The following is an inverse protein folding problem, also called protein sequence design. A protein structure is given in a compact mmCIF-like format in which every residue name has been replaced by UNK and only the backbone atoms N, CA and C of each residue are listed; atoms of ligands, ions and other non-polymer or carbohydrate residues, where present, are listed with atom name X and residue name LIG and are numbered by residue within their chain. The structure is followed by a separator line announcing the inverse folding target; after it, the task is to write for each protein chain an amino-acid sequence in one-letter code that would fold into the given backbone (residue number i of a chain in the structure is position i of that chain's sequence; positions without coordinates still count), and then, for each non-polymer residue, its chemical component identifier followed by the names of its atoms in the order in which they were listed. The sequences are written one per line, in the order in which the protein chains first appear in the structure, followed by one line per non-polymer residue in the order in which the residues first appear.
data_IF_499708659102
#
_entry.id   IF_499708659102
#
_cell.length_a   1.000
_cell.length_b   1.000
_cell.length_c   1.000
_cell.angle_alpha   90.00
_cell.angle_beta   90.00
_cell.angle_gamma   90.00
#
_symmetry.space_group_name_H-M   'P 1'
#
loop_
_entity.id
_entity.type
_entity.pdbx_description
1 polymer ?
#
# COMPACT_ATOMS: atom_id res chain seq x y z
N UNK A 1 16.86 -6.00 7.75
CA UNK A 1 15.73 -5.57 6.73
C UNK A 1 16.33 -3.82 6.89
N UNK A 2 15.70 -3.28 6.02
CA UNK A 2 16.10 -1.50 6.06
C UNK A 2 15.13 -0.91 6.83
N UNK A 3 14.97 0.62 7.00
CA UNK A 3 14.51 0.80 7.87
C UNK A 3 12.82 1.54 7.68
N UNK A 4 12.43 1.62 6.33
CA UNK A 4 11.02 1.63 5.57
C UNK A 4 10.52 -0.38 6.17
N UNK A 5 11.18 -1.01 5.90
CA UNK A 5 10.60 -2.37 5.58
C UNK A 5 10.39 -2.64 7.08
N UNK A 6 11.67 -2.62 8.19
CA UNK A 6 11.21 -2.25 9.62
C UNK A 6 9.92 -1.45 10.05
N UNK A 7 9.41 -0.57 9.56
CA UNK A 7 8.34 0.36 10.05
C UNK A 7 6.89 -0.70 9.66
N UNK A 8 7.48 -1.09 8.34
CA UNK A 8 6.28 -1.62 7.94
C UNK A 8 5.80 -3.37 8.97
N UNK A 9 6.83 -3.92 8.58
CA UNK A 9 6.74 -5.21 9.93
C UNK A 9 6.09 -4.84 11.43
N UNK A 10 6.66 -3.96 11.92
CA UNK A 10 6.49 -3.21 13.65
C UNK A 10 5.42 -2.76 13.51
N UNK A 11 4.37 -1.99 12.59
CA UNK A 11 3.02 -1.70 12.97
C UNK A 11 2.14 -2.59 12.86
N UNK A 12 2.47 -4.42 12.41
CA UNK A 12 1.70 -4.82 12.04
C UNK A 12 1.99 -6.41 13.18
N UNK A 13 3.40 -7.08 13.15
CA UNK A 13 3.88 -8.02 13.76
C UNK A 13 4.99 -7.12 15.37
N UNK A 14 4.33 -8.29 16.43
CA UNK A 14 5.49 -8.02 17.35
C UNK A 14 6.49 -9.06 17.34
N UNK A 15 7.55 -9.00 17.87
CA UNK A 15 8.49 -10.14 18.03
C UNK A 15 8.26 -11.10 18.53
N UNK A 16 7.45 -11.43 19.48
CA UNK A 16 6.67 -12.65 19.95
C UNK A 16 6.67 -13.34 18.59
N UNK A 17 5.61 -12.73 16.98
CA UNK A 17 4.90 -13.39 16.49
C UNK A 17 6.48 -13.49 15.40
N UNK A 18 7.01 -12.85 15.51
CA UNK A 18 8.42 -13.22 14.40
C UNK A 18 9.27 -14.24 14.75
N UNK A 19 9.31 -14.20 16.15
CA UNK A 19 9.98 -15.37 16.88
C UNK A 19 9.40 -16.84 16.96
N UNK A 20 8.10 -17.02 16.51
CA UNK A 20 7.32 -17.87 16.60
C UNK A 20 7.58 -18.56 15.43
N UNK A 21 7.59 -17.59 14.39
CA UNK A 21 7.52 -17.92 12.94
C UNK A 21 9.55 -18.75 12.53
N UNK A 22 9.99 -18.43 13.94
CA UNK A 22 11.32 -18.96 13.58
C UNK A 22 12.59 -18.42 13.48
N UNK A 23 12.42 -16.79 13.24
CA UNK A 23 13.10 -15.87 12.88
C UNK A 23 14.21 -15.56 14.12
N UNK A 24 15.63 -15.77 14.04
CA UNK A 24 16.15 -15.59 15.30
C UNK A 24 16.61 -14.45 15.90
N UNK A 25 16.90 -13.64 14.99
CA UNK A 25 17.53 -12.53 15.36
C UNK A 25 16.82 -11.27 14.14
N UNK A 26 16.82 -9.97 14.70
CA UNK A 26 16.05 -9.31 13.21
C UNK A 26 17.55 -7.89 13.11
N UNK A 27 17.58 -7.23 12.42
CA UNK A 27 18.96 -6.81 12.63
C UNK A 27 18.57 -5.86 11.02
N UNK A 28 19.29 -4.31 11.39
CA UNK A 28 19.32 -3.51 10.62
C UNK A 28 20.14 -3.58 9.23
N UNK A 29 19.78 -3.58 8.19
CA UNK A 29 20.94 -4.11 6.86
C UNK A 29 21.86 -2.58 6.87
N UNK A 30 21.23 -1.58 7.37
CA UNK A 30 22.74 -0.21 7.22
C UNK A 30 23.21 0.12 8.96
N UNK A 31 23.46 -0.91 9.69
CA UNK A 31 24.30 -1.19 10.49
C UNK A 31 25.02 -2.19 10.17
N UNK A 32 26.41 -2.20 11.20
CA UNK A 32 27.34 -3.44 10.75
C UNK A 32 26.88 -3.93 12.13
N UNK A 33 26.26 -5.72 11.23
CA UNK A 33 26.47 -6.83 11.82
C UNK A 33 27.58 -7.86 11.60
N UNK A 34 27.70 -8.81 12.75
CA UNK A 34 27.89 -9.86 13.13
C UNK A 34 28.13 -10.92 11.95
N UNK A 35 29.27 -11.33 11.03
CA UNK A 35 28.85 -12.52 10.19
C UNK A 35 28.92 -14.09 11.23
N UNK A 36 27.69 -14.39 10.96
CA UNK A 36 27.02 -16.10 10.53
C UNK A 36 26.75 -16.79 9.69
N UNK A 37 27.98 -17.46 9.42
CA UNK A 37 28.34 -18.09 8.72
C UNK A 37 26.94 -19.26 8.54
N UNK A 38 26.59 -19.89 9.25
CA UNK A 38 26.21 -21.23 9.30
C UNK A 38 24.50 -20.60 9.48
N UNK A 39 23.97 -19.64 9.45
CA UNK A 39 22.65 -19.77 9.01
C UNK A 39 22.19 -18.78 7.96
N UNK A 40 20.75 -18.78 6.99
CA UNK A 40 20.53 -18.46 6.46
C UNK A 40 19.67 -17.04 6.32
N UNK A 41 20.03 -16.02 5.98
CA UNK A 41 19.24 -14.58 6.32
C UNK A 41 18.35 -14.15 5.27
N UNK A 42 17.28 -13.82 5.88
CA UNK A 42 15.85 -12.81 4.76
C UNK A 42 15.92 -11.73 4.94
N UNK A 43 16.22 -11.01 3.68
CA UNK A 43 15.85 -9.62 3.84
C UNK A 43 14.42 -8.96 3.02
N UNK A 44 13.72 -8.44 3.74
CA UNK A 44 13.12 -7.89 3.64
C UNK A 44 13.66 -5.99 3.57
N UNK A 45 13.11 -5.52 2.27
CA UNK A 45 14.43 -4.40 1.68
C UNK A 45 12.99 -3.89 1.22
N UNK A 46 13.32 -2.65 0.94
CA UNK A 46 12.47 -1.47 -0.16
C UNK A 46 13.80 -1.57 -1.48
N UNK A 47 13.45 -0.95 -2.50
CA UNK A 47 14.41 -1.71 -3.95
C UNK A 47 14.94 -0.44 -4.08
N UNK A 48 15.63 0.31 -3.16
CA UNK A 48 16.97 1.25 -3.62
C UNK A 48 18.15 1.11 -3.60
N UNK A 49 18.64 1.82 -3.76
CA UNK A 49 20.17 1.70 -4.32
C UNK A 49 20.94 1.40 -3.14
N UNK A 50 20.59 2.61 -2.21
CA UNK A 50 21.41 1.73 -0.84
C UNK A 50 21.07 0.73 -0.17
N UNK A 51 19.66 0.12 -0.30
CA UNK A 51 19.75 -1.23 -0.08
C UNK A 51 20.50 -2.21 -0.14
N UNK A 52 20.16 -2.18 -1.81
CA UNK A 52 20.64 -3.18 -3.03
C UNK A 52 22.13 -3.05 -3.02
N UNK A 53 22.76 -2.48 -2.97
CA UNK A 53 24.40 -2.03 -2.25
C UNK A 53 24.87 -2.53 -0.87
N UNK A 54 23.99 -2.33 0.06
CA UNK A 54 24.40 -3.34 1.13
C UNK A 54 23.96 -4.22 1.52
N UNK A 55 23.03 -5.34 0.73
CA UNK A 55 23.29 -6.45 0.15
C UNK A 55 24.09 -6.82 -0.46
N UNK A 56 24.71 -6.24 -1.36
CA UNK A 56 25.38 -6.85 -2.45
C UNK A 56 27.02 -7.13 -1.40
N UNK A 57 27.09 -6.02 -0.60
CA UNK A 57 28.40 -5.88 0.35
C UNK A 57 27.83 -7.33 1.14
N UNK A 58 27.05 -7.66 1.29
CA UNK A 58 27.57 -8.71 2.89
C UNK A 58 27.97 -9.81 2.04
N UNK A 59 27.90 -10.16 0.79
CA UNK A 59 28.33 -10.86 -0.01
C UNK A 59 29.84 -10.57 -0.86
N UNK A 60 30.30 -9.29 -0.63
CA UNK A 60 31.47 -9.22 -1.50
C UNK A 60 32.76 -9.92 -0.59
N UNK A 61 32.87 -9.64 0.85
CA UNK A 61 33.88 -10.67 1.87
C UNK A 61 34.23 -11.77 1.39
N UNK A 62 35.61 -11.92 1.75
CA UNK A 62 36.15 -13.31 1.29
C UNK A 62 37.48 -13.39 3.02
N UNK A 63 37.30 -14.34 3.53
CA UNK A 63 37.11 -15.93 2.90
C UNK A 63 35.49 -16.29 3.31
N UNK A 64 34.83 -15.39 3.92
CA UNK A 64 33.46 -15.72 4.33
C UNK A 64 32.53 -14.77 4.65
N UNK A 65 31.33 -15.39 3.73
CA UNK A 65 29.97 -14.31 3.60
C UNK A 65 29.41 -13.99 4.89
N UNK A 66 28.82 -13.05 5.10
CA UNK A 66 28.19 -12.39 6.36
C UNK A 66 27.17 -13.86 6.72
N UNK A 67 26.50 -14.39 5.81
CA UNK A 67 25.25 -15.93 5.72
C UNK A 67 25.48 -16.77 5.09
N UNK A 68 25.06 -17.64 5.47
CA UNK A 68 25.14 -18.51 3.96
C UNK A 68 24.65 -18.70 3.14
N UNK A 69 23.20 -18.62 2.65
CA UNK A 69 22.65 -18.07 1.79
C UNK A 69 21.79 -16.87 2.04
N UNK A 70 20.99 -15.91 0.78
CA UNK A 70 19.94 -15.32 0.96
C UNK A 70 18.34 -15.86 0.71
N UNK A 71 17.55 -15.02 1.35
CA UNK A 71 15.98 -15.27 0.65
C UNK A 71 15.50 -13.61 0.42
N UNK A 72 15.69 -12.92 -0.53
CA UNK A 72 15.37 -11.03 -0.87
C UNK A 72 13.92 -11.68 -1.08
N UNK A 73 13.51 -10.46 -0.63
CA UNK A 73 11.91 -10.12 -0.41
C UNK A 73 11.84 -8.40 -0.70
N UNK A 74 11.88 -7.81 -1.34
CA UNK A 74 11.47 -6.59 -2.36
C UNK A 74 10.33 -5.99 -1.83
N UNK A 75 9.42 -5.16 -0.94
CA UNK A 75 8.87 -4.14 -0.89
C UNK A 75 7.71 -3.82 -1.97
N UNK A 76 8.42 -3.41 -2.92
CA UNK A 76 8.05 -3.04 -4.46
C UNK A 76 8.87 -3.88 -5.49
N UNK A 77 8.19 -2.89 -6.48
CA UNK A 77 8.97 -3.42 -7.55
C UNK A 77 10.59 -3.18 -8.06
N UNK A 78 11.33 -4.17 -8.31
CA UNK A 78 12.57 -3.88 -8.35
C UNK A 78 13.16 -3.02 -9.99
N UNK A 79 13.32 -1.92 -10.17
CA UNK A 79 13.94 -1.39 -11.03
C UNK A 79 15.43 -2.18 -12.00
N UNK A 80 14.85 -2.28 -13.07
CA UNK A 80 15.94 -3.36 -14.08
C UNK A 80 17.42 -2.93 -14.14
N UNK A 81 17.81 -1.67 -14.16
CA UNK A 81 19.40 -1.02 -13.54
C UNK A 81 19.86 -2.03 -11.86
N UNK A 82 18.61 -2.16 -11.10
CA UNK A 82 19.11 -2.74 -9.63
C UNK A 82 18.87 -4.03 -9.80
N UNK A 83 18.51 -5.13 -10.26
CA UNK A 83 18.27 -6.10 -10.59
C UNK A 83 19.69 -6.68 -11.65
N UNK A 84 19.63 -5.85 -12.55
CA UNK A 84 21.01 -6.38 -13.34
C UNK A 84 21.89 -6.31 -12.43
N UNK A 85 22.22 -5.04 -11.86
CA UNK A 85 23.69 -4.95 -10.81
C UNK A 85 23.60 -6.29 -9.90
N UNK A 86 22.51 -6.64 -9.10
CA UNK A 86 22.60 -7.81 -8.21
C UNK A 86 22.95 -8.93 -8.97
N UNK A 87 22.47 -8.78 -10.55
CA UNK A 87 22.50 -10.79 -11.05
C UNK A 87 24.13 -11.03 -11.77
N UNK A 88 25.43 -9.60 -11.76
CA UNK A 88 26.31 -9.59 -11.84
C UNK A 88 27.04 -9.78 -10.54
N UNK A 89 26.54 -9.55 -9.22
CA UNK A 89 27.30 -9.58 -8.16
C UNK A 89 27.26 -10.89 -7.51
N UNK A 90 28.28 -11.35 -6.79
CA UNK A 90 28.66 -12.74 -6.09
C UNK A 90 27.27 -13.00 -5.42
N UNK A 91 26.56 -12.18 -4.72
CA UNK A 91 24.91 -12.51 -4.13
C UNK A 91 24.37 -13.39 -5.01
N UNK A 92 24.21 -13.52 -6.76
CA UNK A 92 23.46 -14.28 -7.47
C UNK A 92 23.47 -15.40 -6.82
N UNK A 93 24.80 -16.04 -6.82
CA UNK A 93 25.11 -17.40 -6.48
C UNK A 93 24.57 -18.48 -5.31
N UNK A 94 24.03 -16.90 -4.48
CA UNK A 94 23.82 -17.73 -3.10
C UNK A 94 22.25 -17.08 -2.72
N UNK A 95 21.64 -16.28 -3.50
CA UNK A 95 19.88 -16.00 -3.71
C UNK A 95 19.61 -17.21 -3.47
N UNK A 96 18.55 -18.11 -3.02
CA UNK A 96 17.26 -19.00 -2.73
C UNK A 96 16.26 -18.19 -3.32
N UNK A 97 15.89 -17.73 -2.66
CA UNK A 97 14.94 -16.90 -3.20
C UNK A 97 14.75 -15.25 -3.37
N UNK A 98 14.28 -14.61 -4.91
CA UNK A 98 13.74 -13.56 -4.77
C UNK A 98 12.86 -13.17 -5.03
N UNK A 99 11.29 -13.03 -4.43
CA UNK A 99 10.23 -12.25 -4.99
C UNK A 99 9.70 -10.54 -4.40
N UNK A 100 8.96 -10.50 -5.19
CA UNK A 100 8.38 -8.61 -4.89
C UNK A 100 6.97 -9.42 -4.01
N UNK A 101 6.83 -8.31 -2.83
CA UNK A 101 5.27 -8.23 -1.94
C UNK A 101 4.48 -7.43 -2.55
N UNK A 102 4.56 -6.28 -3.25
CA UNK A 102 4.07 -5.12 -3.41
C UNK A 102 3.10 -5.20 -1.98
N UNK A 103 4.00 -4.47 -1.02
CA UNK A 103 3.42 -4.13 0.33
C UNK A 103 4.21 -2.63 0.38
N UNK A 104 3.73 -2.00 0.21
CA UNK A 104 4.54 -0.16 0.21
C UNK A 104 4.03 0.68 1.40
N UNK A 105 2.82 0.19 2.18
CA UNK A 105 2.07 1.21 2.83
C UNK A 105 2.40 0.70 4.57
N UNK A 106 2.26 1.54 5.12
CA UNK A 106 1.70 1.02 6.94
C UNK A 106 0.34 1.16 7.35
N UNK A 107 -0.01 -0.06 7.86
CA UNK A 107 -1.60 0.13 8.31
C UNK A 107 -1.03 0.15 9.91
N UNK A 108 -1.68 1.85 9.74
CA UNK A 108 -1.71 2.65 11.30
C UNK A 108 -2.68 2.25 12.16
N UNK A 109 -3.75 2.04 11.89
CA UNK A 109 -4.79 1.11 12.27
C UNK A 109 -5.49 0.51 11.26
N UNK A 110 -6.65 -0.15 12.16
CA UNK A 110 -7.72 -1.02 11.48
C UNK A 110 -8.42 -0.35 10.57
N UNK A 111 -8.93 0.97 10.28
CA UNK A 111 -9.45 1.66 8.56
C UNK A 111 -8.29 2.58 8.71
N UNK A 112 -7.41 2.99 8.71
CA UNK A 112 -6.54 3.89 8.68
C UNK A 112 -4.94 3.32 8.09
N UNK A 113 -4.47 3.86 7.04
CA UNK A 113 -3.04 3.58 6.23
C UNK A 113 -2.32 4.64 5.91
N UNK A 114 -1.21 4.73 5.81
CA UNK A 114 -0.09 5.74 5.74
C UNK A 114 0.91 5.49 4.56
N UNK A 115 1.08 5.63 3.78
CA UNK A 115 2.08 5.91 2.70
C UNK A 115 3.61 5.95 3.16
N UNK A 116 4.05 6.80 4.08
CA UNK A 116 4.99 6.95 5.10
C UNK A 116 6.08 8.01 4.64
N UNK A 117 5.39 9.09 3.47
CA UNK A 117 5.92 10.11 2.73
C UNK A 117 5.86 11.43 3.24
N UNK A 118 6.54 11.57 4.45
CA UNK A 118 6.54 12.98 4.74
C UNK A 118 7.09 14.47 4.29
N UNK A 119 7.65 13.78 3.19
CA UNK A 119 8.33 15.00 2.28
C UNK A 119 7.03 15.28 1.60
N UNK A 120 5.78 14.39 0.90
CA UNK A 120 5.22 14.41 0.18
C UNK A 120 4.22 16.03 -0.04
N UNK A 121 3.91 16.23 0.95
CA UNK A 121 3.70 17.92 1.00
C UNK A 121 4.35 18.89 0.70
N UNK A 122 5.60 18.69 0.69
CA UNK A 122 6.79 19.48 0.07
C UNK A 122 6.71 19.50 -1.26
N UNK A 123 7.44 18.42 -1.79
CA UNK A 123 7.80 17.94 -3.33
C UNK A 123 6.15 18.30 -4.28
N UNK A 124 4.98 17.91 -3.55
CA UNK A 124 4.35 18.72 -4.54
C UNK A 124 3.61 20.04 -4.55
N UNK A 125 3.61 20.70 -3.18
CA UNK A 125 3.25 22.08 -3.35
C UNK A 125 4.30 22.73 -3.13
N UNK A 126 5.28 22.73 -3.15
CA UNK A 126 6.33 23.89 -3.35
C UNK A 126 6.94 24.26 -4.63
N UNK A 127 7.46 25.41 -5.32
CA UNK A 127 6.94 26.20 -6.20
C UNK A 127 8.57 25.71 -7.09
N UNK A 128 9.52 25.81 -6.31
CA UNK A 128 10.78 24.94 -6.30
C UNK A 128 11.08 23.71 -6.84
N UNK A 129 10.04 22.68 -7.09
CA UNK A 129 9.86 20.88 -6.86
C UNK A 129 9.27 20.43 -7.81
N UNK A 130 8.42 21.23 -8.76
CA UNK A 130 8.17 21.05 -9.72
C UNK A 130 8.33 19.68 -10.67
N UNK A 131 10.18 19.65 -11.02
CA UNK A 131 10.34 18.29 -11.82
C UNK A 131 10.35 16.88 -11.03
N UNK A 132 10.81 17.02 -9.55
CA UNK A 132 10.14 15.89 -8.31
C UNK A 132 8.50 15.65 -8.04
N UNK A 133 7.54 16.60 -8.58
CA UNK A 133 6.42 16.60 -8.08
C UNK A 133 5.97 15.44 -8.84
N UNK A 134 5.84 14.93 -10.91
CA UNK A 134 5.44 13.94 -11.75
C UNK A 134 6.23 12.79 -10.40
N UNK A 135 7.54 12.28 -10.38
CA UNK A 135 8.25 11.42 -9.75
C UNK A 135 7.54 10.60 -8.62
N UNK A 136 7.22 12.10 -7.44
CA UNK A 136 6.03 11.75 -6.60
C UNK A 136 5.13 11.49 -6.30
N UNK A 137 4.20 12.06 -7.66
CA UNK A 137 2.56 11.35 -7.90
C UNK A 137 2.62 10.05 -8.36
N UNK A 138 3.73 9.44 -9.51
CA UNK A 138 3.89 8.13 -9.76
C UNK A 138 4.38 7.45 -8.65
N UNK A 139 5.19 7.50 -7.35
CA UNK A 139 5.48 6.63 -6.30
C UNK A 139 4.64 6.44 -5.85
N UNK A 140 3.32 7.49 -5.10
CA UNK A 140 2.48 7.73 -4.43
C UNK A 140 1.15 6.85 -5.42
N UNK A 141 1.22 6.88 -6.10
CA UNK A 141 0.20 6.01 -7.69
C UNK A 141 0.54 4.59 -7.42
N UNK A 142 2.16 3.93 -7.46
CA UNK A 142 2.79 2.78 -7.16
C UNK A 142 2.02 1.96 -6.13
N UNK A 143 2.27 2.92 -4.18
CA UNK A 143 1.93 2.45 -3.17
C UNK A 143 0.32 2.71 -3.00
N UNK A 144 -0.38 2.94 -3.52
CA UNK A 144 -2.01 3.03 -3.47
C UNK A 144 -2.11 1.72 -4.31
N UNK A 145 -1.69 1.36 -5.49
CA UNK A 145 -1.87 0.21 -6.39
C UNK A 145 -1.29 -1.03 -5.06
N UNK A 146 -0.25 -0.89 -5.23
CA UNK A 146 0.15 -2.03 -4.24
C UNK A 146 -0.60 -2.06 -2.79
N UNK A 147 -1.71 -1.35 -2.08
CA UNK A 147 -2.64 -1.51 -1.06
C UNK A 147 -4.04 -2.27 -1.92
N UNK A 148 -4.37 -2.07 -3.10
CA UNK A 148 -5.07 -2.22 -3.78
C UNK A 148 -5.19 -3.71 -3.90
N UNK A 149 -4.22 -4.28 -4.39
CA UNK A 149 -3.17 -5.50 -4.51
C UNK A 149 -2.87 -6.04 -3.74
N UNK A 150 -2.97 -5.99 -2.40
CA UNK A 150 -2.79 -6.76 -0.95
C UNK A 150 -4.25 -6.73 -0.67
N UNK A 151 -4.92 -5.93 -1.05
CA UNK A 151 -6.77 -6.19 -0.90
C UNK A 151 -7.64 -7.18 -1.68
N UNK A 152 -7.05 -7.52 -2.91
CA UNK A 152 -7.20 -8.01 -3.82
C UNK A 152 -8.40 -7.32 -4.80
N UNK A 153 -8.28 -5.63 -4.13
CA UNK A 153 -9.63 -5.12 -4.93
C UNK A 153 -9.24 -4.30 -6.42
N UNK A 154 -10.13 -3.80 -7.14
CA UNK A 154 -10.27 -3.23 -8.45
C UNK A 154 -11.50 -2.09 -8.57
N UNK A 155 -11.04 -0.87 -7.31
CA UNK A 155 -12.06 -0.19 -7.61
C UNK A 155 -12.22 0.76 -8.69
N UNK A 156 -14.16 1.12 -9.11
CA UNK A 156 -13.44 2.18 -9.70
C UNK A 156 -12.93 3.90 -8.99
N UNK A 157 -12.15 4.29 -9.45
CA UNK A 157 -11.41 5.13 -9.11
C UNK A 157 -12.05 6.63 -9.42
N UNK A 158 -12.31 7.33 -8.60
CA UNK A 158 -12.73 8.91 -8.56
C UNK A 158 -11.82 10.05 -8.15
N UNK A 159 -11.79 11.07 -8.50
CA UNK A 159 -11.15 12.21 -7.75
C UNK A 159 -12.07 13.63 -8.12
N UNK A 160 -11.52 14.28 -6.31
CA UNK A 160 -11.78 15.66 -6.53
C UNK A 160 -11.51 16.82 -7.79
N UNK A 161 -12.22 17.44 -8.30
CA UNK A 161 -12.03 18.02 -9.57
C UNK A 161 -11.83 19.40 -8.93
N UNK A 162 -10.78 20.30 -9.80
CA UNK A 162 -10.22 21.03 -8.97
C UNK A 162 -8.77 21.61 -8.95
N UNK A 163 -8.13 21.19 -8.39
CA UNK A 163 -6.33 20.65 -8.25
C UNK A 163 -6.07 19.85 -9.47
N UNK A 164 -4.81 19.97 -9.79
CA UNK A 164 -4.17 19.34 -11.43
C UNK A 164 -4.13 18.10 -10.62
N UNK A 165 -3.48 18.13 -9.68
CA UNK A 165 -2.68 17.09 -9.13
C UNK A 165 -3.64 15.77 -8.41
N UNK A 166 -4.94 15.92 -8.30
CA UNK A 166 -5.89 14.58 -7.89
C UNK A 166 -5.72 14.53 -8.93
N UNK A 167 -5.92 14.97 -10.51
CA UNK A 167 -6.37 14.00 -11.34
C UNK A 167 -4.90 13.33 -11.73
N UNK A 168 -3.92 13.64 -11.64
CA UNK A 168 -2.53 13.26 -12.20
C UNK A 168 -2.64 11.65 -11.75
N UNK A 169 -2.70 11.97 -10.42
CA UNK A 169 -2.50 10.97 -9.43
C UNK A 169 -3.72 9.67 -9.68
N UNK A 170 -4.66 10.38 -9.87
CA UNK A 170 -6.10 9.26 -10.51
C UNK A 170 -5.37 8.38 -11.56
N UNK A 171 -4.85 9.08 -12.54
CA UNK A 171 -5.01 8.48 -13.90
C UNK A 171 -3.65 7.70 -13.32
N UNK A 172 -3.09 8.39 -12.88
CA UNK A 172 -1.41 7.41 -12.72
C UNK A 172 -1.84 6.21 -11.85
N UNK A 173 -2.63 6.61 -11.02
CA UNK A 173 -3.17 5.00 -10.04
C UNK A 173 -3.87 4.29 -10.81
N UNK A 174 -4.93 3.98 -11.82
CA UNK A 174 -5.09 3.67 -12.90
C UNK A 174 -4.39 2.90 -13.91
N UNK A 175 -3.57 3.74 -14.09
CA UNK A 175 -2.49 3.17 -14.97
C UNK A 175 -1.01 1.58 -13.98
N UNK A 176 -1.42 1.94 -12.71
CA UNK A 176 -0.51 1.24 -12.36
C UNK A 176 -1.41 0.39 -11.85
N UNK A 177 -2.93 0.00 -11.58
CA UNK A 177 -3.67 -1.15 -11.46
C UNK A 177 -4.10 -1.77 -12.57
N UNK A 178 -3.77 -1.25 -13.63
CA UNK A 178 -4.31 -1.74 -14.98
C UNK A 178 -2.82 -3.05 -15.25
N UNK A 179 -1.71 -2.45 -14.73
CA UNK A 179 -0.59 -3.34 -15.07
C UNK A 179 -0.25 -4.22 -13.79
N UNK A 180 -0.87 -4.06 -12.50
CA UNK A 180 -0.71 -4.89 -11.50
C UNK A 180 -2.35 -6.19 -12.22
N UNK A 181 -3.14 -6.10 -12.93
CA UNK A 181 -4.56 -6.66 -13.47
C UNK A 181 -3.48 -7.45 -14.64
N UNK A 182 -2.85 -6.96 -15.08
CA UNK A 182 -2.27 -7.73 -16.68
C UNK A 182 -0.96 -9.07 -15.77
N UNK A 183 -0.64 -8.59 -15.19
CA UNK A 183 0.14 -9.42 -13.99
C UNK A 183 -0.48 -10.74 -13.31
N UNK A 184 -1.91 -10.05 -12.49
CA UNK A 184 -2.41 -11.18 -11.87
C UNK A 184 -4.01 -10.59 -12.72
N UNK A 185 -4.22 -11.41 -13.41
CA UNK A 185 -5.90 -11.68 -13.95
C UNK A 185 -6.96 -11.52 -13.59
N UNK A 186 -6.94 -12.11 -11.72
CA UNK A 186 -7.65 -12.60 -10.97
C UNK A 186 -8.06 -11.33 -10.19
N UNK A 187 -6.81 -10.47 -10.31
CA UNK A 187 -7.43 -8.91 -9.44
C UNK A 187 -8.68 -8.20 -9.59
N UNK A 188 -9.37 -8.14 -8.10
CA UNK A 188 -11.11 -7.84 -8.57
C UNK A 188 -12.08 -8.96 -8.93
N UNK A 189 -11.66 -10.06 -9.20
CA UNK A 189 -12.56 -10.99 -9.00
C UNK A 189 -13.67 -11.25 -7.35
N UNK A 190 -14.48 -10.23 -7.20
CA UNK A 190 -15.27 -11.00 -6.17
C UNK A 190 -15.26 -12.63 -5.51
N UNK A 191 -14.67 -13.03 -5.18
CA UNK A 191 -15.09 -14.20 -4.09
C UNK A 191 -15.97 -14.30 -3.08
N UNK A 192 -17.60 -14.04 -3.85
CA UNK A 192 -18.39 -13.73 -3.00
C UNK A 192 -18.61 -15.09 -2.67
N UNK A 193 -18.96 -15.68 -1.19
CA UNK A 193 -19.44 -16.74 -0.70
C UNK A 193 -20.90 -16.64 -1.49
N UNK A 194 -21.35 -17.87 -1.80
CA UNK A 194 -22.04 -18.32 -2.56
C UNK A 194 -23.43 -18.12 -2.07
N UNK A 195 -24.23 -17.49 -2.48
CA UNK A 195 -25.79 -16.79 -1.99
C UNK A 195 -26.10 -16.35 -1.09
N UNK A 196 -26.26 -14.47 -1.04
CA UNK A 196 -26.94 -13.80 -0.94
C UNK A 196 -28.08 -13.23 -1.73
N UNK A 197 -29.46 -13.13 -1.93
CA UNK A 197 -29.94 -12.69 -2.55
C UNK A 197 -30.21 -11.21 -2.09
N UNK A 198 -30.16 -9.98 -2.94
CA UNK A 198 -29.70 -8.32 -2.71
C UNK A 198 -30.96 -8.08 -1.68
N UNK A 199 -30.67 -7.09 -1.28
CA UNK A 199 -31.55 -6.14 -0.29
C UNK A 199 -31.32 -4.43 -0.28
N UNK A 200 -31.62 -4.16 -1.13
CA UNK A 200 -31.64 -2.43 -1.29
C UNK A 200 -31.81 -1.41 0.02
N UNK A 201 -31.09 -0.95 0.22
CA UNK A 201 -31.27 -0.14 1.10
C UNK A 201 -31.84 1.23 1.13
N UNK A 202 -32.84 1.85 1.98
CA UNK A 202 -33.53 3.46 1.88
C UNK A 202 -32.59 4.49 2.64
N UNK A 203 -32.84 5.69 2.57
CA UNK A 203 -31.62 6.95 2.61
C UNK A 203 -32.00 7.63 3.95
N UNK A 204 -30.49 8.63 3.98
CA UNK A 204 -29.78 9.84 5.14
C UNK A 204 -29.51 8.69 6.46
N UNK A 205 -28.26 9.06 6.75
CA UNK A 205 -27.05 10.24 6.55
C UNK A 205 -25.31 9.07 7.04
N UNK A 206 -24.20 9.24 6.63
CA UNK A 206 -23.84 10.65 5.66
C UNK A 206 -23.27 9.97 4.35
N UNK A 207 -23.78 9.84 3.44
CA UNK A 207 -24.66 8.69 2.14
C UNK A 207 -23.91 9.18 0.95
N UNK A 208 -23.48 9.90 0.67
CA UNK A 208 -23.20 10.26 -0.90
C UNK A 208 -22.18 9.95 -1.97
N UNK A 209 -21.02 9.40 -0.63
CA UNK A 209 -20.25 8.32 -1.61
C UNK A 209 -20.92 6.65 -1.70
N UNK A 210 -21.33 6.64 -0.36
CA UNK A 210 -21.80 5.27 -0.28
C UNK A 210 -23.30 4.61 -0.90
N UNK A 211 -23.90 5.98 -1.56
CA UNK A 211 -24.68 5.74 -2.53
C UNK A 211 -25.23 6.64 -3.96
N UNK A 212 -23.84 6.42 -4.36
CA UNK A 212 -23.39 7.22 -5.84
C UNK A 212 -24.10 8.07 -5.86
N UNK A 213 -24.32 9.44 -4.93
CA UNK A 213 -24.60 10.73 -4.70
C UNK A 213 -24.00 12.04 -5.18
N UNK A 214 -22.72 11.01 -4.92
CA UNK A 214 -21.23 12.36 -5.36
C UNK A 214 -22.11 12.82 -6.56
N UNK A 215 -21.52 14.16 -6.51
CA UNK A 215 -21.67 15.24 -7.51
C UNK A 215 -20.68 14.36 -8.78
N UNK A 216 -21.22 14.06 -9.98
CA UNK A 216 -20.19 14.03 -11.38
C UNK A 216 -19.61 14.96 -11.35
N UNK A 217 -19.95 16.26 -11.78
CA UNK A 217 -19.25 17.33 -11.96
C UNK A 217 -17.56 17.62 -10.84
N UNK A 218 -17.84 17.18 -9.56
CA UNK A 218 -16.99 17.45 -8.83
C UNK A 218 -16.11 16.27 -8.38
N UNK A 219 -16.62 14.68 -8.70
CA UNK A 219 -16.17 13.62 -8.05
C UNK A 219 -16.23 12.48 -9.55
N UNK A 220 -15.45 13.45 -10.80
CA UNK A 220 -15.76 12.31 -12.22
C UNK A 220 -14.83 11.67 -11.89
N UNK A 221 -15.19 9.86 -12.40
CA UNK A 221 -14.41 9.20 -12.66
C UNK A 221 -13.58 8.85 -13.93
N UNK A 222 -12.45 8.66 -13.51
CA UNK A 222 -10.84 8.27 -13.80
C UNK A 222 -11.31 7.30 -15.63
N UNK A 223 -12.28 6.06 -15.48
CA UNK A 223 -12.71 5.47 -16.09
C UNK A 223 -14.07 5.10 -15.96
N UNK A 224 -14.81 5.25 -16.99
CA UNK A 224 -16.19 4.24 -16.74
C UNK A 224 -16.30 2.91 -16.09
N UNK A 225 -17.05 2.88 -14.98
CA UNK A 225 -17.05 1.72 -14.56
C UNK A 225 -17.85 0.79 -15.31
N UNK A 226 -17.37 -0.34 -15.15
CA UNK A 226 -17.70 -1.21 -16.64
C UNK A 226 -18.86 -1.80 -15.98
N UNK A 227 -19.80 -1.83 -17.12
CA UNK A 227 -21.28 -1.89 -17.08
C UNK A 227 -21.20 -3.13 -16.15
N UNK A 228 -22.60 -2.58 -15.59
CA UNK A 228 -22.96 -3.86 -14.25
C UNK A 228 -24.15 -4.60 -15.26
N UNK A 229 -23.82 -5.80 -15.87
CA UNK A 229 -24.30 -7.05 -16.76
C UNK A 229 -25.92 -7.22 -15.95
N UNK A 230 -26.93 -6.72 -15.96
CA UNK A 230 -27.96 -7.25 -15.74
C UNK A 230 -28.55 -8.11 -15.94
N UNK A 231 -28.16 -9.57 -16.19
CA UNK A 231 -27.89 -10.65 -16.48
C UNK A 231 -28.86 -11.57 -15.88
N UNK A 232 -30.40 -11.69 -15.24
CA UNK A 232 -30.52 -12.88 -15.18
C UNK A 232 -30.09 -14.04 -15.71
N UNK A 233 -29.30 -14.85 -14.98
CA UNK A 233 -28.90 -16.49 -15.19
C UNK A 233 -29.97 -17.11 -14.00
N UNK A 234 -30.85 -17.70 -14.50
CA UNK A 234 -31.60 -18.25 -13.79
C UNK A 234 -31.17 -19.49 -13.06
N UNK A 235 -30.55 -20.12 -12.67
CA UNK A 235 -29.62 -21.00 -11.54
C UNK A 235 -30.39 -22.31 -10.92
N UNK A 236 -30.51 -23.78 -11.53
CA UNK A 236 -31.48 -24.66 -10.91
C UNK A 236 -31.03 -24.51 -9.08
N UNK A 237 -31.93 -24.79 -8.31
CA UNK A 237 -32.17 -25.05 -7.06
C UNK A 237 -32.06 -26.93 -7.10
N UNK A 238 -30.99 -27.44 -6.71
CA UNK A 238 -30.82 -29.00 -6.31
C UNK A 238 -29.52 -29.15 -5.81
N UNK A 239 -29.85 -29.87 -4.45
CA UNK A 239 -28.56 -30.43 -3.43
C UNK A 239 -28.44 -29.42 -2.26
N UNK A 240 -29.09 -29.19 -1.16
CA UNK A 240 -28.24 -28.96 0.02
C UNK A 240 -27.50 -30.08 0.77
N UNK A 241 -26.11 -29.81 1.36
CA UNK A 241 -25.22 -30.62 2.22
C UNK A 241 -25.06 -29.82 3.71
N UNK A 242 -25.23 -30.35 4.35
CA UNK A 242 -25.07 -30.06 6.18
C UNK A 242 -23.62 -30.43 6.44
N UNK A 243 -22.73 -29.09 7.27
CA UNK A 243 -22.09 -29.74 8.00
C UNK A 243 -21.26 -28.30 8.44
N UNK A 244 -21.71 -27.82 10.06
CA UNK A 244 -20.01 -27.34 10.60
C UNK A 244 -19.06 -26.08 10.53
N UNK A 245 -19.53 -24.63 10.82
CA UNK A 245 -18.43 -23.87 11.63
C UNK A 245 -16.95 -24.18 11.78
N UNK A 246 -15.69 -23.79 11.74
CA UNK A 246 -14.88 -23.59 12.00
C UNK A 246 -14.35 -21.73 12.03
N UNK A 247 -14.32 -21.35 13.14
CA UNK A 247 -14.36 -19.62 13.70
C UNK A 247 -13.33 -19.50 12.85
N UNK A 248 -13.50 -18.44 11.70
CA UNK A 248 -12.82 -17.36 11.11
C UNK A 248 -13.29 -16.16 12.05
N UNK A 249 -11.66 -15.72 11.17
CA UNK A 249 -11.30 -13.84 11.10
C UNK A 249 -13.15 -13.58 10.88
N UNK A 250 -13.70 -12.63 11.34
CA UNK A 250 -14.84 -11.90 10.62
C UNK A 250 -14.42 -11.10 9.68
N UNK A 251 -14.85 -11.63 8.60
CA UNK A 251 -14.35 -11.06 6.91
C UNK A 251 -15.55 -10.18 6.48
N UNK A 252 -15.91 -9.52 7.14
CA UNK A 252 -16.34 -8.74 6.66
C UNK A 252 -16.61 -7.95 5.79
N UNK A 253 -17.40 -9.09 4.67
CA UNK A 253 -17.65 -9.14 3.62
C UNK A 253 -18.99 -7.74 3.18
N UNK A 254 -18.48 -6.22 3.30
CA UNK A 254 -19.24 -5.22 3.05
C UNK A 254 -18.08 -4.99 1.94
N UNK A 255 -18.97 -4.03 0.70
CA UNK A 255 -18.52 -3.36 0.17
C UNK A 255 -17.35 -2.18 0.47
N UNK A 256 -16.26 -1.52 -0.20
CA UNK A 256 -15.04 -1.04 0.24
C UNK A 256 -15.08 0.42 -0.16
N UNK A 257 -14.91 1.19 0.48
CA UNK A 257 -14.79 2.78 0.22
C UNK A 257 -13.10 2.63 0.50
N UNK A 258 -12.46 2.89 -0.14
CA UNK A 258 -10.96 3.84 -0.21
C UNK A 258 -10.30 5.03 -0.65
N UNK A 259 -10.44 6.22 0.83
CA UNK A 259 -10.37 7.23 0.31
C UNK A 259 -8.74 8.00 0.38
N UNK A 260 -8.31 8.30 -0.15
CA UNK A 260 -6.57 8.60 -0.18
C UNK A 260 -6.71 10.39 0.07
N UNK A 261 -6.18 10.88 1.02
CA UNK A 261 -6.31 12.26 1.24
C UNK A 261 -4.91 12.83 0.70
N UNK A 262 -4.44 13.89 -0.19
CA UNK A 262 -3.77 14.34 -0.75
C UNK A 262 -2.76 15.16 0.42
N UNK A 263 -1.72 15.90 0.57
CA UNK A 263 -1.10 16.79 1.61
C UNK A 263 -1.34 16.48 2.69
N UNK A 264 -1.61 14.84 3.43
CA UNK A 264 -1.88 14.57 4.72
C UNK A 264 -3.35 14.70 4.83
N UNK A 265 -3.35 13.49 6.13
CA UNK A 265 -4.87 13.07 6.86
C UNK A 265 -4.87 13.67 8.13
N UNK A 266 -6.04 14.16 8.82
CA UNK A 266 -5.91 15.23 10.51
C UNK A 266 -6.63 13.70 11.10
N UNK A 267 -6.54 13.68 12.81
CA UNK A 267 -7.52 12.92 13.12
C UNK A 267 -8.84 13.34 12.94
N UNK A 268 -9.20 14.17 13.17
CA UNK A 268 -11.04 14.35 12.67
C UNK A 268 -11.61 13.87 11.48
N UNK A 269 -10.49 13.26 9.95
CA UNK A 269 -10.86 12.59 9.09
C UNK A 269 -10.84 11.19 9.31
N UNK A 270 -9.56 10.64 9.97
CA UNK A 270 -9.55 9.14 10.67
C UNK A 270 -10.98 8.83 10.89
N UNK A 271 -10.90 9.55 12.03
CA UNK A 271 -12.11 9.54 13.28
C UNK A 271 -13.74 9.37 12.08
N UNK A 272 -14.15 10.09 11.05
CA UNK A 272 -15.00 10.39 10.05
C UNK A 272 -15.24 9.14 9.51
N UNK A 273 -14.04 8.45 9.34
CA UNK A 273 -14.07 7.12 8.69
C UNK A 273 -14.69 6.12 9.71
N UNK A 274 -14.08 5.77 10.74
CA UNK A 274 -14.61 4.51 11.44
C UNK A 274 -16.18 5.07 11.89
N UNK A 275 -16.97 6.57 11.97
CA UNK A 275 -18.19 7.51 12.25
C UNK A 275 -19.24 6.26 11.05
N UNK A 276 -18.44 6.84 9.89
CA UNK A 276 -19.23 6.06 8.98
C UNK A 276 -19.76 4.60 8.81
N UNK A 277 -18.27 3.91 8.71
CA UNK A 277 -18.36 2.48 9.26
C UNK A 277 -19.00 2.14 10.14
N UNK A 278 -19.18 3.11 11.45
CA UNK A 278 -20.19 2.19 12.29
C UNK A 278 -22.02 3.21 11.80
N UNK A 279 -21.76 3.89 11.25
CA UNK A 279 -22.95 4.20 11.20
C UNK A 279 -23.81 3.34 9.85
N UNK A 280 -23.33 2.81 8.83
CA UNK A 280 -23.97 1.93 8.03
C UNK A 280 -23.95 0.66 8.70
N UNK A 281 -23.88 0.02 10.00
CA UNK A 281 -23.59 -0.81 11.10
C UNK A 281 -22.60 -1.87 9.94
N UNK A 282 -21.52 -1.68 9.82
CA UNK A 282 -20.56 -2.08 8.66
C UNK A 282 -20.65 -2.70 7.24
N UNK A 283 -22.07 -2.60 6.61
CA UNK A 283 -22.11 -2.60 5.67
C UNK A 283 -21.41 -2.03 4.62
N UNK A 284 -20.68 -0.58 4.61
CA UNK A 284 -19.42 -0.71 4.32
C UNK A 284 -18.43 -0.08 4.99
N UNK A 285 -17.05 -0.72 4.50
CA UNK A 285 -16.01 -0.51 5.11
C UNK A 285 -15.03 0.55 4.23
N UNK A 286 -15.08 1.75 5.55
CA UNK A 286 -14.37 3.24 5.16
C UNK A 286 -12.98 3.13 5.24
N UNK A 287 -12.10 2.96 4.09
CA UNK A 287 -10.44 2.72 4.61
C UNK A 287 -9.74 4.42 4.10
N UNK A 288 -9.00 5.01 5.07
CA UNK A 288 -8.66 6.00 5.02
C UNK A 288 -7.41 6.50 4.78
N UNK A 289 -6.37 6.85 3.75
CA UNK A 289 -5.44 7.31 4.39
C UNK A 289 -4.45 8.12 3.32
N UNK A 290 -3.31 8.79 3.60
CA UNK A 290 -2.71 9.62 3.27
C UNK A 290 -1.04 9.37 3.15
N UNK A 291 -0.22 10.62 2.95
CA UNK A 291 1.31 10.33 2.45
C UNK A 291 1.58 10.37 4.04
N UNK A 292 0.94 11.05 4.99
CA UNK A 292 1.30 11.15 6.30
C UNK A 292 -0.14 11.77 7.25
N UNK A 293 0.45 11.09 8.75
CA UNK A 293 -0.80 11.88 9.67
C UNK A 293 -0.56 13.31 9.78
N UNK A 294 -1.69 14.44 9.98
CA UNK A 294 -1.51 15.77 10.50
C UNK A 294 -1.33 15.61 12.04
N UNK A 295 -0.45 16.83 12.13
CA UNK A 295 -0.80 17.11 13.08
C UNK A 295 -0.18 18.50 13.16
N UNK A 296 -1.17 19.62 14.21
CA UNK A 296 -0.72 20.81 13.92
C UNK A 296 0.29 21.68 14.02
N UNK A 297 1.72 21.23 14.85
CA UNK A 297 2.99 21.03 14.79
C UNK A 297 3.70 20.95 13.51
N UNK A 298 3.46 19.43 12.53
CA UNK A 298 3.85 19.22 11.53
C UNK A 298 3.50 20.23 10.02
N UNK A 299 2.09 20.54 10.21
CA UNK A 299 1.07 21.48 9.35
C UNK A 299 1.68 22.68 9.18
N UNK A 300 2.61 23.27 10.18
CA UNK A 300 2.80 24.44 10.66
C UNK A 300 4.40 24.18 9.79
N UNK A 301 5.16 23.17 10.60
CA UNK A 301 6.57 22.84 9.58
C UNK A 301 6.22 22.95 8.41
N UNK A 302 5.71 22.09 7.55
CA UNK A 302 5.15 21.52 6.13
C UNK A 302 4.98 23.01 5.62
N UNK A 303 4.04 23.75 5.86
CA UNK A 303 3.95 24.96 5.19
C UNK A 303 5.25 25.82 5.79
N UNK A 304 5.97 26.14 6.67
CA UNK A 304 7.36 26.64 7.12
C UNK A 304 8.34 26.34 5.72
N UNK A 305 8.27 24.96 5.38
CA UNK A 305 8.99 24.28 4.72
C UNK A 305 8.84 25.21 3.02
N UNK A 306 7.21 24.89 2.65
CA UNK A 306 6.90 25.30 1.52
C UNK A 306 7.73 26.47 0.50
N UNK A 307 8.18 27.99 1.20
CA UNK A 307 8.62 28.97 0.59
C UNK A 307 10.00 29.05 0.72
N UNK A 308 11.01 27.72 1.29
CA UNK A 308 12.36 27.83 1.28
C UNK A 308 13.04 26.86 -0.06
N UNK A 309 13.65 27.42 -0.67
CA UNK A 309 14.80 27.13 -1.39
C UNK A 309 15.24 25.56 -0.82
N UNK A 310 15.65 25.03 -1.55
CA UNK A 310 16.58 23.71 -1.14
C UNK A 310 18.07 23.77 -0.39
N UNK A 311 18.46 25.01 -1.24
CA UNK A 311 19.50 25.67 -0.80
C UNK A 311 19.75 26.22 0.96
N UNK A 312 18.80 26.35 1.33
CA UNK A 312 18.37 26.52 2.52
C UNK A 312 18.00 25.62 3.73
N UNK A 313 17.92 24.61 3.22
CA UNK A 313 17.45 23.27 3.93
C UNK A 313 18.10 22.32 4.21
N UNK A 314 18.82 22.58 5.40
CA UNK A 314 19.60 21.44 6.48
C UNK A 314 18.50 20.19 6.33
N UNK A 315 19.35 19.36 5.27
CA UNK A 315 18.65 17.92 5.04
C UNK A 315 19.40 17.29 5.89
N UNK A 316 18.19 16.29 7.10
CA UNK A 316 18.56 15.48 8.09
C UNK A 316 19.60 14.03 7.33
#
# INVERSE_FOLDING_TARGET
MDHPSMRILSSCCKMSDILAEGITIVEDINKRREPIPSLEAIYLLSPTEKSVQALIADFRGTPTFTYKAAHVFFTDTCPEPLFSELGRSRLAKVVKTLKEIHLAFLPYEAQVFSLDAPHSTYNLYCPFRVGERARQIEALAQQIATLCATLQEYPAIRYRKGPEVTAQLAHAVLAKLNAFKADNPSLGEVRGPAGEVGVKPRPRKDRDAVEDRLDRKLWPFVSAPAPTSSSQAAVSARFGHWHKNKAGVETRAGPRLIIYVLGGVAMSEMRAAYEVTRATDGKWEVLIGSSHILTPTRFLDDLKMLDQKLEDIALP
#
